data_IF_201679531345
#
_entry.id   IF_201679531345
#
_cell.length_a   1.000
_cell.length_b   1.000
_cell.length_c   1.000
_cell.angle_alpha   90.00
_cell.angle_beta   90.00
_cell.angle_gamma   90.00
#
_symmetry.space_group_name_H-M   'P 1'
#
loop_
_entity.id
_entity.type
_entity.pdbx_description
1 polymer ?
#
# COMPACT_ATOMS: atom_id res chain seq x y z
N UNK A 1 16.08 -34.34 47.71
CA UNK A 1 17.36 -34.47 46.65
C UNK A 1 16.66 -34.27 45.26
N UNK A 2 15.93 -33.05 44.72
CA UNK A 2 15.53 -33.44 42.92
C UNK A 2 15.36 -31.90 42.42
N UNK A 3 16.73 -31.87 41.83
CA UNK A 3 17.27 -30.72 41.13
C UNK A 3 16.96 -31.12 39.46
N UNK A 4 16.42 -29.44 38.83
CA UNK A 4 16.46 -29.12 37.42
C UNK A 4 15.52 -30.40 36.57
N UNK A 5 14.79 -29.31 36.06
CA UNK A 5 15.33 -28.15 34.90
C UNK A 5 13.35 -28.05 34.27
N UNK A 6 13.71 -26.49 34.03
CA UNK A 6 12.67 -25.20 33.38
C UNK A 6 12.98 -24.22 32.79
N UNK A 7 14.28 -23.79 31.90
CA UNK A 7 14.87 -22.75 31.16
C UNK A 7 15.89 -22.87 30.34
N UNK A 8 14.95 -22.41 29.23
CA UNK A 8 15.68 -23.20 27.80
C UNK A 8 14.49 -22.62 27.00
N UNK A 9 13.90 -21.28 26.74
CA UNK A 9 13.07 -21.23 25.66
C UNK A 9 12.96 -19.93 25.36
N UNK A 10 13.82 -18.83 26.59
CA UNK A 10 13.61 -17.66 26.38
C UNK A 10 14.90 -17.07 25.79
N UNK A 11 15.89 -17.96 26.01
CA UNK A 11 17.79 -17.59 25.58
C UNK A 11 17.92 -17.24 24.46
N UNK A 12 16.98 -18.03 23.26
CA UNK A 12 17.32 -18.01 22.05
C UNK A 12 16.77 -17.14 21.29
N UNK A 13 15.68 -16.90 21.50
CA UNK A 13 15.49 -15.46 20.67
C UNK A 13 15.49 -14.14 20.96
N UNK A 14 16.04 -14.07 22.17
CA UNK A 14 17.16 -12.77 22.37
C UNK A 14 18.51 -12.65 21.63
N UNK A 15 19.23 -13.77 21.53
CA UNK A 15 20.02 -14.32 20.52
C UNK A 15 20.09 -13.89 19.30
N UNK A 16 19.29 -14.40 18.64
CA UNK A 16 18.96 -13.77 17.34
C UNK A 16 18.49 -12.46 16.56
N UNK A 17 17.94 -11.89 17.50
CA UNK A 17 17.39 -10.52 17.52
C UNK A 17 18.79 -9.58 17.34
N UNK A 18 19.44 -9.66 18.49
CA UNK A 18 20.95 -8.80 18.44
C UNK A 18 22.02 -9.45 17.29
N UNK A 19 21.63 -10.48 16.52
CA UNK A 19 22.86 -11.13 15.54
C UNK A 19 22.11 -10.20 14.11
N UNK A 20 20.92 -10.43 14.37
CA UNK A 20 19.87 -9.40 12.99
C UNK A 20 20.39 -8.47 12.95
N UNK A 21 20.09 -7.66 14.36
CA UNK A 21 20.05 -5.99 14.02
C UNK A 21 22.01 -5.57 14.26
N UNK A 22 22.70 -6.52 14.66
CA UNK A 22 24.33 -6.28 14.22
C UNK A 22 24.71 -6.46 12.68
N UNK A 23 23.88 -7.19 11.91
CA UNK A 23 24.02 -7.18 10.78
C UNK A 23 22.91 -6.22 9.89
N UNK A 24 22.43 -5.85 10.09
CA UNK A 24 21.94 -4.52 9.73
C UNK A 24 22.90 -2.85 9.66
N UNK A 25 22.93 -3.15 11.45
CA UNK A 25 24.10 -1.92 11.03
C UNK A 25 25.19 -2.54 10.54
N UNK A 26 25.88 -3.41 9.98
CA UNK A 26 27.04 -3.32 9.01
C UNK A 26 26.69 -3.44 7.55
N UNK A 27 25.18 -3.81 7.36
CA UNK A 27 24.70 -3.39 6.14
C UNK A 27 24.66 -1.82 5.65
N UNK A 28 24.36 -1.27 6.77
CA UNK A 28 23.49 0.61 6.54
C UNK A 28 24.78 0.85 6.50
N UNK A 29 25.98 0.30 7.10
CA UNK A 29 27.31 1.04 6.91
C UNK A 29 27.80 0.96 5.55
N UNK A 30 27.81 -0.04 5.27
CA UNK A 30 28.44 -0.53 3.43
C UNK A 30 27.86 0.09 2.61
N UNK A 31 26.67 0.47 2.17
CA UNK A 31 25.53 1.03 1.71
C UNK A 31 26.15 2.67 1.76
N UNK A 32 26.01 3.33 0.08
CA UNK A 32 26.22 4.32 -0.24
C UNK A 32 24.78 5.56 0.55
N UNK A 33 25.38 6.55 0.96
CA UNK A 33 24.34 7.41 1.76
C UNK A 33 24.58 8.67 1.29
N UNK A 34 23.37 9.19 1.35
CA UNK A 34 23.16 11.09 0.54
C UNK A 34 22.40 11.41 1.73
N UNK A 35 22.79 12.77 2.22
CA UNK A 35 21.78 13.50 2.75
C UNK A 35 20.59 13.71 2.34
N UNK A 36 19.49 13.36 3.13
CA UNK A 36 17.90 12.77 3.33
C UNK A 36 17.40 14.32 3.30
N UNK A 37 15.75 14.42 2.66
CA UNK A 37 15.00 15.25 2.98
C UNK A 37 14.20 15.60 4.12
N UNK A 38 13.89 14.52 4.64
CA UNK A 38 12.87 13.95 5.79
C UNK A 38 13.65 13.30 6.77
N UNK A 39 14.34 12.43 6.83
CA UNK A 39 15.34 11.71 7.70
C UNK A 39 17.03 12.35 7.03
N UNK A 40 17.94 12.32 8.20
CA UNK A 40 19.18 12.61 7.98
C UNK A 40 20.04 12.08 6.92
N UNK A 41 19.58 10.80 6.66
CA UNK A 41 20.09 10.09 5.69
C UNK A 41 19.04 9.43 4.75
N UNK A 42 19.61 9.01 3.68
CA UNK A 42 18.89 7.73 2.63
C UNK A 42 20.12 7.19 2.34
N UNK A 43 19.81 6.16 2.32
CA UNK A 43 20.61 5.12 1.54
C UNK A 43 20.31 4.32 0.53
N UNK A 44 21.47 3.82 -0.86
CA UNK A 44 21.02 3.11 -1.76
C UNK A 44 21.40 1.98 -1.32
N UNK A 45 20.13 1.14 -2.00
CA UNK A 45 19.76 -0.37 -1.47
C UNK A 45 19.55 -0.72 -2.12
N UNK A 46 19.84 -2.23 -3.34
CA UNK A 46 19.28 -2.42 -4.94
C UNK A 46 18.80 -1.80 -5.39
N UNK A 47 19.36 -0.27 -5.56
CA UNK A 47 19.42 0.64 -6.93
C UNK A 47 18.35 0.99 -6.48
N UNK A 48 17.79 1.65 -5.23
CA UNK A 48 16.72 2.68 -4.94
C UNK A 48 16.97 3.10 -3.45
N UNK A 49 16.90 4.49 -3.75
CA UNK A 49 17.37 5.36 -2.38
C UNK A 49 16.16 4.98 -1.38
N UNK A 50 16.45 4.47 -0.35
CA UNK A 50 15.37 4.73 0.93
C UNK A 50 15.73 4.81 2.47
N UNK A 51 15.06 4.91 3.20
CA UNK A 51 15.19 5.30 4.81
C UNK A 51 15.49 3.98 5.75
N UNK A 52 16.96 4.11 6.36
CA UNK A 52 17.20 2.98 7.12
C UNK A 52 16.36 2.27 7.73
N UNK A 53 15.13 2.80 8.49
CA UNK A 53 13.84 2.04 9.04
C UNK A 53 13.00 1.04 8.06
N UNK A 54 13.61 1.34 6.79
CA UNK A 54 13.09 0.59 5.43
C UNK A 54 13.55 -0.71 5.16
N UNK A 55 14.75 -0.50 5.32
CA UNK A 55 15.60 -1.75 4.60
C UNK A 55 15.42 -3.42 5.35
N UNK A 56 15.61 -3.37 6.62
CA UNK A 56 15.28 -4.39 7.30
C UNK A 56 14.12 -5.33 7.12
N UNK A 57 13.05 -4.15 6.73
CA UNK A 57 11.54 -4.61 6.14
C UNK A 57 11.71 -5.40 5.01
N UNK A 58 12.38 -4.25 3.78
CA UNK A 58 12.48 -4.74 2.75
C UNK A 58 13.23 -6.30 2.78
N UNK A 59 14.19 -6.40 3.56
CA UNK A 59 15.08 -7.75 3.25
C UNK A 59 14.32 -8.92 3.56
N UNK A 60 13.57 -8.15 5.25
CA UNK A 60 12.25 -9.52 5.09
C UNK A 60 11.47 -9.82 4.12
N UNK A 61 10.41 -8.66 3.72
CA UNK A 61 9.66 -8.97 2.63
C UNK A 61 10.23 -9.99 1.45
N UNK A 62 11.17 -10.07 1.20
CA UNK A 62 11.77 -10.44 0.06
C UNK A 62 11.97 -12.03 -0.18
N UNK A 63 11.49 -12.36 1.08
CA UNK A 63 11.37 -13.67 1.71
C UNK A 63 10.10 -14.46 1.45
N UNK A 64 9.24 -13.47 0.87
CA UNK A 64 7.88 -14.22 0.76
C UNK A 64 6.93 -13.78 -0.01
N UNK A 65 5.80 -14.77 -1.11
CA UNK A 65 5.44 -14.97 -2.33
C UNK A 65 4.07 -14.15 -1.76
N UNK A 66 3.53 -13.37 -1.30
CA UNK A 66 2.37 -12.33 -1.18
C UNK A 66 1.83 -11.85 -2.60
N UNK A 67 0.59 -11.71 -2.29
CA UNK A 67 -0.29 -10.35 -3.72
C UNK A 67 0.31 -9.34 -3.18
N UNK A 68 0.59 -8.12 -3.60
CA UNK A 68 1.67 -7.00 -3.41
C UNK A 68 0.62 -5.74 -4.18
N UNK A 69 -0.29 -4.87 -3.46
CA UNK A 69 0.32 -3.27 -3.90
C UNK A 69 0.86 -2.74 -4.28
N UNK A 70 1.45 -2.80 -5.10
CA UNK A 70 3.18 -1.73 -5.01
C UNK A 70 2.20 -0.30 -5.87
N UNK A 71 2.53 0.70 -4.83
CA UNK A 71 2.17 1.99 -5.74
C UNK A 71 3.54 2.82 -5.28
N UNK A 72 3.64 4.24 -5.95
CA UNK A 72 4.18 4.90 -6.06
C UNK A 72 3.44 5.90 -4.59
N UNK A 73 4.14 6.24 -3.74
CA UNK A 73 3.98 7.06 -2.72
C UNK A 73 2.96 8.52 -3.14
N UNK A 74 1.89 8.60 -2.54
CA UNK A 74 0.85 9.73 -3.10
C UNK A 74 0.32 9.37 -4.58
N UNK A 75 0.22 8.61 -5.42
CA UNK A 75 0.35 8.19 -6.44
C UNK A 75 -1.49 7.66 -6.13
N UNK A 76 -2.30 7.46 -5.40
CA UNK A 76 -3.85 7.14 -5.30
C UNK A 76 -3.88 6.29 -4.33
N UNK A 77 -2.70 5.72 -3.78
CA UNK A 77 -2.45 4.47 -2.79
C UNK A 77 -3.76 4.44 -2.05
N UNK A 78 -4.69 5.53 -1.15
CA UNK A 78 -6.27 5.51 -0.22
C UNK A 78 -7.15 4.92 -1.16
N UNK A 79 -7.44 5.36 -2.32
CA UNK A 79 -8.38 4.91 -3.53
C UNK A 79 -8.46 3.69 -3.88
N UNK A 80 -7.17 3.53 -3.83
CA UNK A 80 -6.54 1.87 -5.35
C UNK A 80 -6.86 0.94 -3.85
N UNK A 81 -6.38 1.33 -2.83
CA UNK A 81 -6.69 0.24 -1.65
C UNK A 81 -8.27 0.26 -1.20
N UNK A 82 -8.69 1.29 -0.94
CA UNK A 82 -10.06 0.54 -1.27
C UNK A 82 -10.85 0.04 -1.71
N UNK A 83 -10.96 0.32 -3.38
CA UNK A 83 -11.15 -0.22 -4.64
C UNK A 83 -10.49 -1.78 -4.05
N UNK A 84 -9.46 -1.98 -4.25
CA UNK A 84 -9.32 -3.26 -4.34
C UNK A 84 -9.72 -4.30 -2.52
N UNK A 85 -9.77 -3.39 -1.57
CA UNK A 85 -10.12 -3.95 -0.35
C UNK A 85 -11.50 -4.58 -1.15
N UNK A 86 -12.72 -3.80 -1.66
CA UNK A 86 -13.89 -4.02 -1.85
C UNK A 86 -14.09 -4.92 -3.12
N UNK A 87 -13.16 -5.34 -3.98
CA UNK A 87 -12.98 -6.25 -5.09
C UNK A 87 -12.68 -7.52 -4.50
N UNK A 88 -11.66 -7.56 -3.03
CA UNK A 88 -11.34 -8.77 -2.22
C UNK A 88 -12.16 -9.65 -1.65
N UNK A 89 -12.59 -8.58 -0.31
CA UNK A 89 -13.57 -8.64 0.55
C UNK A 89 -14.72 -9.39 0.09
N UNK A 90 -15.34 -10.60 0.16
CA UNK A 90 -16.39 -11.13 -0.16
C UNK A 90 -17.34 -9.94 -0.10
N UNK A 91 -17.52 -9.65 -1.14
CA UNK A 91 -18.65 -8.71 -1.98
C UNK A 91 -20.53 -9.20 -1.77
N UNK A 92 -20.07 -10.61 -1.10
CA UNK A 92 -21.71 -11.28 -0.35
C UNK A 92 -21.88 -11.05 0.64
N UNK A 93 -20.53 -10.82 1.45
CA UNK A 93 -20.49 -10.65 2.85
C UNK A 93 -21.19 -9.12 3.03
N UNK A 94 -20.63 -7.63 2.58
CA UNK A 94 -21.25 -6.81 2.77
C UNK A 94 -21.92 -6.19 0.96
N UNK A 95 -22.68 -6.35 1.89
CA UNK A 95 -23.64 -5.93 0.53
C UNK A 95 -24.04 -4.13 0.68
N UNK A 96 -23.69 -3.14 0.02
CA UNK A 96 -23.54 -1.92 0.23
C UNK A 96 -24.81 -1.70 0.24
N UNK A 97 -25.98 -2.52 -0.44
CA UNK A 97 -27.30 -1.70 0.06
C UNK A 97 -27.68 -2.65 1.23
N UNK A 98 -27.29 -3.38 2.09
CA UNK A 98 -27.85 -3.90 3.52
C UNK A 98 -27.09 -2.92 4.40
N UNK A 99 -28.34 -2.63 5.73
CA UNK A 99 -28.30 -1.82 6.75
C UNK A 99 -27.72 -2.46 7.88
N UNK A 100 -27.72 -3.82 7.96
CA UNK A 100 -27.51 -4.57 8.85
C UNK A 100 -25.89 -5.03 9.09
N UNK A 101 -25.33 -4.50 8.37
CA UNK A 101 -23.92 -5.14 8.12
C UNK A 101 -23.07 -3.76 7.63
N UNK A 102 -22.71 -2.79 8.05
CA UNK A 102 -21.92 -1.93 7.56
C UNK A 102 -20.16 -2.08 7.05
N UNK A 103 -20.00 -2.03 5.78
CA UNK A 103 -18.98 -1.95 5.11
C UNK A 103 -18.06 -1.69 5.80
N UNK A 104 -17.06 -2.12 6.00
CA UNK A 104 -15.49 -1.89 7.16
C UNK A 104 -14.97 -0.21 6.62
N UNK A 105 -15.05 -0.08 4.98
CA UNK A 105 -14.45 1.05 4.99
C UNK A 105 -15.33 2.37 5.65
N UNK A 106 -16.57 2.27 5.92
CA UNK A 106 -17.65 3.21 6.68
C UNK A 106 -16.88 3.84 8.27
N UNK A 107 -16.29 2.78 8.50
CA UNK A 107 -15.90 2.63 9.87
C UNK A 107 -14.26 2.48 10.49
N UNK A 108 -13.46 2.31 9.60
CA UNK A 108 -12.15 2.53 9.00
C UNK A 108 -11.41 2.84 7.61
N UNK A 109 -10.48 3.30 7.75
CA UNK A 109 -9.67 3.79 7.21
C UNK A 109 -8.93 2.99 5.78
N UNK A 110 -9.03 3.15 4.94
CA UNK A 110 -7.79 2.15 3.82
C UNK A 110 -6.90 1.82 4.07
N UNK A 111 -5.89 2.15 4.57
CA UNK A 111 -4.72 2.25 5.13
C UNK A 111 -4.42 1.26 6.28
N UNK A 112 -5.94 0.85 6.88
CA UNK A 112 -5.65 0.33 7.97
C UNK A 112 -6.50 -1.06 7.64
N UNK A 113 -7.64 -0.96 6.89
CA UNK A 113 -7.80 -2.43 6.39
C UNK A 113 -6.97 -3.37 5.15
N UNK A 114 -6.12 -2.52 4.30
CA UNK A 114 -4.96 -2.82 3.68
C UNK A 114 -3.92 -2.40 4.20
N UNK A 115 -3.17 -3.07 5.01
CA UNK A 115 -1.63 -2.21 5.65
C UNK A 115 -0.82 -2.61 4.80
N UNK A 116 0.42 -1.61 4.61
CA UNK A 116 1.82 -1.55 4.34
C UNK A 116 2.83 -2.09 5.03
N UNK A 117 3.32 -3.29 4.44
CA UNK A 117 3.42 -4.41 4.65
C UNK A 117 5.54 -4.24 4.96
N UNK A 118 5.58 -2.86 4.22
CA UNK A 118 7.16 -2.25 4.78
C UNK A 118 7.18 -1.72 6.38
N UNK A 119 5.47 -1.09 6.85
CA UNK A 119 5.60 -0.36 7.65
C UNK A 119 4.68 -0.86 8.77
N UNK A 120 3.42 -1.51 7.99
CA UNK A 120 2.80 -2.24 9.33
C UNK A 120 2.55 -3.70 10.15
N UNK A 121 3.26 -4.28 9.02
CA UNK A 121 3.79 -5.77 8.83
C UNK A 121 5.44 -5.90 9.42
N UNK A 122 6.35 -5.84 8.29
CA UNK A 122 7.05 -6.25 8.66
C UNK A 122 8.15 -5.17 9.93
N UNK A 123 8.18 -4.13 9.79
CA UNK A 123 8.42 -2.87 10.59
C UNK A 123 7.98 -2.96 11.75
N UNK A 124 6.91 -3.81 12.19
CA UNK A 124 6.51 -3.66 13.23
C UNK A 124 6.01 -5.64 13.77
N UNK A 125 6.56 -5.96 13.45
CA UNK A 125 7.17 -7.64 13.79
C UNK A 125 5.49 -8.31 13.97
N UNK A 126 4.48 -7.83 13.11
CA UNK A 126 3.28 -8.74 13.33
C UNK A 126 3.08 -9.79 12.59
N UNK A 127 2.95 -11.01 13.58
CA UNK A 127 3.22 -12.43 12.77
C UNK A 127 1.56 -12.35 12.28
N UNK A 128 1.87 -12.44 10.83
CA UNK A 128 0.97 -13.46 10.23
C UNK A 128 1.68 -14.36 9.20
N UNK A 129 0.53 -15.29 8.88
CA UNK A 129 1.07 -16.61 8.04
C UNK A 129 0.98 -16.55 6.54
N UNK A 130 1.80 -16.30 6.26
CA UNK A 130 2.31 -15.52 4.42
C UNK A 130 1.94 -16.74 3.65
N UNK A 131 1.18 -16.95 2.29
CA UNK A 131 0.59 -18.27 1.78
C UNK A 131 1.94 -18.29 0.73
N UNK A 132 2.11 -19.62 0.42
CA UNK A 132 3.47 -19.93 -0.44
C UNK A 132 2.99 -20.18 -1.57
N UNK A 133 1.72 -19.74 -2.36
CA UNK A 133 1.62 -20.21 -3.57
C UNK A 133 1.05 -19.03 -4.08
N UNK A 134 1.62 -17.86 -4.94
CA UNK A 134 0.92 -17.36 -5.94
C UNK A 134 1.54 -16.89 -6.67
N UNK A 135 0.99 -17.26 -8.58
CA UNK A 135 1.72 -17.17 -9.76
C UNK A 135 1.75 -16.01 -9.87
N UNK A 136 2.96 -15.62 -10.72
CA UNK A 136 4.02 -14.68 -11.11
C UNK A 136 2.48 -13.60 -11.80
N UNK A 137 1.64 -13.30 -11.45
CA UNK A 137 0.38 -12.28 -12.53
C UNK A 137 0.64 -10.55 -11.32
N UNK A 138 1.09 -10.29 -12.17
CA UNK A 138 1.15 -8.68 -12.13
C UNK A 138 0.37 -7.73 -12.86
N UNK A 139 -0.67 -6.84 -12.38
CA UNK A 139 -1.61 -5.98 -13.01
C UNK A 139 -1.27 -4.40 -12.54
N UNK A 140 -0.83 -3.93 -13.87
CA UNK A 140 -0.78 -2.57 -14.21
C UNK A 140 -2.05 -2.06 -14.00
N UNK A 141 -2.06 -0.71 -13.47
CA UNK A 141 -2.99 0.36 -13.35
C UNK A 141 -2.66 1.81 -13.26
N UNK A 142 -2.96 2.93 -13.73
CA UNK A 142 -2.69 4.12 -13.49
C UNK A 142 -3.98 4.85 -13.03
N UNK A 143 -3.58 5.94 -12.08
CA UNK A 143 -4.29 6.44 -11.55
C UNK A 143 -5.26 6.94 -12.62
N UNK A 144 -5.38 8.14 -13.63
CA UNK A 144 -5.60 8.78 -14.45
C UNK A 144 -6.58 8.03 -15.01
N UNK A 145 -6.19 6.76 -14.97
CA UNK A 145 -7.04 5.87 -16.61
C UNK A 145 -8.12 5.17 -15.06
N UNK A 146 -7.72 4.94 -14.35
CA UNK A 146 -8.87 4.03 -13.32
C UNK A 146 -9.75 5.11 -12.45
N UNK A 147 -9.50 6.56 -12.75
CA UNK A 147 -10.12 7.94 -12.36
C UNK A 147 -11.09 7.79 -13.72
N UNK A 148 -10.60 7.96 -14.98
CA UNK A 148 -11.95 8.14 -16.36
C UNK A 148 -12.54 7.02 -16.59
N UNK A 149 -11.99 5.96 -16.11
CA UNK A 149 -12.78 4.28 -16.31
C UNK A 149 -12.90 3.51 -15.52
N UNK A 150 -13.43 3.88 -14.06
CA UNK A 150 -13.35 3.54 -13.19
C UNK A 150 -14.41 1.86 -12.93
N UNK A 151 -15.27 2.00 -13.66
CA UNK A 151 -16.12 0.71 -13.60
C UNK A 151 -14.84 -0.53 -14.27
N UNK A 152 -14.70 -0.64 -15.58
CA UNK A 152 -14.07 -1.01 -16.16
C UNK A 152 -13.28 -1.65 -15.62
N UNK A 153 -12.18 -0.39 -14.45
CA UNK A 153 -10.73 -1.04 -13.99
C UNK A 153 -11.09 -1.79 -12.87
N UNK A 154 -12.58 -1.69 -12.41
CA UNK A 154 -12.84 -1.87 -11.31
C UNK A 154 -13.35 -3.47 -11.07
N UNK A 155 -14.14 -3.88 -12.51
CA UNK A 155 -13.70 -5.21 -13.25
C UNK A 155 -12.49 -6.46 -13.60
N UNK A 156 -11.85 -5.13 -13.78
CA UNK A 156 -10.53 -5.59 -14.95
C UNK A 156 -9.54 -6.41 -13.24
N UNK A 157 -9.60 -5.56 -12.70
CA UNK A 157 -8.96 -6.00 -10.89
C UNK A 157 -10.24 -7.13 -10.34
N UNK A 158 -11.04 -6.79 -10.15
CA UNK A 158 -11.89 -8.42 -10.10
C UNK A 158 -11.69 -9.31 -10.50
N UNK A 159 -11.80 -9.44 -12.39
CA UNK A 159 -11.14 -10.28 -12.99
C UNK A 159 -9.78 -10.86 -12.61
N UNK A 160 -8.83 -10.03 -12.38
CA UNK A 160 -7.09 -9.93 -11.93
C UNK A 160 -6.98 -11.40 -10.62
N UNK A 161 -7.80 -10.55 -9.60
CA UNK A 161 -7.86 -11.25 -8.47
C UNK A 161 -9.01 -12.94 -8.34
N UNK A 162 -8.96 -13.13 -9.53
CA UNK A 162 -9.67 -14.24 -9.88
C UNK A 162 -11.29 -14.57 -8.95
N UNK A 163 -12.21 -13.41 -8.96
CA UNK A 163 -12.92 -13.20 -8.82
C UNK A 163 -13.82 -11.94 -9.25
N UNK A 164 -14.55 -12.15 -10.85
CA UNK A 164 -15.09 -11.35 -11.02
C UNK A 164 -16.42 -11.14 -10.59
N UNK A 165 -17.21 -10.05 -11.09
CA UNK A 165 -18.42 -9.24 -11.15
C UNK A 165 -19.08 -10.47 -12.32
N UNK A 166 -20.57 -10.79 -10.88
CA UNK A 166 -21.61 -12.05 -11.79
C UNK A 166 -22.77 -11.06 -12.35
N UNK A 167 -23.07 -11.48 -13.52
CA UNK A 167 -23.99 -11.02 -13.75
C UNK A 167 -25.49 -10.30 -13.21
N UNK A 168 -25.42 -11.18 -12.18
CA UNK A 168 -26.83 -9.97 -11.46
C UNK A 168 -26.23 -9.14 -10.64
N UNK A 169 -24.51 -8.82 -10.02
CA UNK A 169 -24.20 -8.44 -9.34
C UNK A 169 -23.45 -6.78 -10.40
N UNK A 170 -23.81 -6.63 -11.28
CA UNK A 170 -23.51 -6.09 -12.56
C UNK A 170 -25.20 -5.34 -12.97
N UNK A 171 -26.11 -6.07 -13.07
CA UNK A 171 -27.68 -5.51 -13.43
C UNK A 171 -27.81 -4.80 -12.23
N UNK A 172 -27.88 -5.41 -10.70
CA UNK A 172 -28.15 -5.01 -9.55
C UNK A 172 -27.39 -3.89 -8.73
N UNK A 173 -26.48 -2.82 -9.65
CA UNK A 173 -25.80 -1.95 -9.53
C UNK A 173 -24.64 -1.81 -8.13
N UNK A 174 -24.47 -3.04 -7.80
CA UNK A 174 -23.19 -3.40 -6.90
C UNK A 174 -22.06 -2.49 -7.17
N UNK A 175 -21.39 -2.41 -8.43
CA UNK A 175 -20.29 -1.62 -9.14
C UNK A 175 -20.55 -0.21 -8.92
N UNK A 176 -21.83 0.37 -8.98
CA UNK A 176 -21.86 1.95 -9.11
C UNK A 176 -21.85 2.00 -7.48
N UNK A 177 -22.57 1.10 -6.47
CA UNK A 177 -22.73 1.45 -5.34
C UNK A 177 -20.98 1.36 -4.61
N UNK A 178 -20.44 0.60 -4.89
CA UNK A 178 -18.81 0.43 -4.25
C UNK A 178 -18.35 1.97 -5.21
N UNK A 179 -18.41 2.62 -6.58
CA UNK A 179 -17.59 3.33 -6.56
C UNK A 179 -18.39 4.57 -6.15
N UNK A 180 -19.39 4.52 -5.58
CA UNK A 180 -19.99 6.07 -4.83
C UNK A 180 -19.41 5.51 -3.82
N UNK A 181 -19.32 4.53 -2.90
CA UNK A 181 -19.04 4.34 -1.58
C UNK A 181 -17.30 5.19 -1.47
N UNK A 182 -16.51 4.35 -2.54
CA UNK A 182 -14.95 4.62 -2.36
C UNK A 182 -14.99 6.04 -2.99
N UNK A 183 -15.98 6.67 -3.51
CA UNK A 183 -15.44 8.03 -3.85
C UNK A 183 -15.00 9.24 -3.21
N UNK A 184 -13.99 9.88 -3.30
CA UNK A 184 -13.21 10.72 -3.30
C UNK A 184 -14.06 11.50 -2.29
N UNK A 185 -15.27 12.03 -2.64
CA UNK A 185 -16.53 12.90 -2.11
C UNK A 185 -16.64 12.21 -0.84
N UNK A 186 -17.10 11.33 -0.79
CA UNK A 186 -17.88 9.99 0.26
C UNK A 186 -17.04 9.96 1.53
N UNK A 187 -15.69 9.37 0.54
CA UNK A 187 -14.65 8.95 1.69
C UNK A 187 -13.76 10.39 2.56
N UNK A 188 -13.65 11.30 1.64
CA UNK A 188 -13.24 12.29 2.47
C UNK A 188 -14.30 13.35 3.91
N UNK A 189 -15.53 12.74 3.47
CA UNK A 189 -16.43 13.07 4.61
C UNK A 189 -16.87 12.38 5.58
N UNK A 190 -16.54 11.38 5.68
CA UNK A 190 -16.33 9.96 6.67
C UNK A 190 -15.38 10.50 7.91
N UNK A 191 -16.28 10.62 9.00
CA UNK A 191 -15.96 10.77 10.54
C UNK A 191 -14.34 10.29 10.62
N UNK A 192 -14.55 8.83 10.41
CA UNK A 192 -13.16 7.98 10.43
C UNK A 192 -11.61 9.06 9.87
N UNK A 193 -12.49 9.22 8.54
CA UNK A 193 -11.31 10.23 7.77
C UNK A 193 -11.09 11.60 8.16
N UNK A 194 -11.76 12.36 9.17
CA UNK A 194 -11.35 13.98 9.30
C UNK A 194 -10.46 13.84 10.82
N UNK A 195 -10.92 13.30 11.70
CA UNK A 195 -10.37 13.07 12.70
C UNK A 195 -9.82 11.88 13.46
N UNK A 196 -9.73 10.39 13.00
CA UNK A 196 -9.42 9.34 13.35
C UNK A 196 -7.63 9.38 12.80
N UNK A 197 -6.96 8.38 13.18
CA UNK A 197 -5.00 8.12 12.91
C UNK A 197 -4.92 6.95 12.55
N UNK A 198 -4.03 6.79 11.83
CA UNK A 198 -3.15 5.43 11.94
C UNK A 198 -2.28 4.89 12.82
N UNK A 199 -2.22 4.05 13.20
CA UNK A 199 -0.88 3.46 14.11
C UNK A 199 -0.52 4.61 15.29
N UNK A 200 -1.58 5.45 15.36
CA UNK A 200 -1.58 6.83 16.62
C UNK A 200 -0.53 7.86 16.32
N UNK A 201 0.22 7.51 15.06
CA UNK A 201 1.15 8.53 14.63
C UNK A 201 0.44 9.71 13.09
N UNK A 202 -0.06 9.18 12.44
CA UNK A 202 -0.53 9.85 10.95
C UNK A 202 -2.05 10.67 11.15
N UNK A 203 -2.14 11.56 10.97
CA UNK A 203 -3.70 12.15 11.49
C UNK A 203 -4.44 11.87 9.63
N UNK A 204 -5.41 11.09 9.87
CA UNK A 204 -6.11 10.42 8.51
C UNK A 204 -6.73 11.76 7.30
N UNK A 205 -6.81 12.92 7.85
CA UNK A 205 -6.99 13.96 6.90
C UNK A 205 -6.04 14.57 6.40
N UNK A 206 -4.38 14.02 6.53
CA UNK A 206 -3.57 14.28 5.35
C UNK A 206 -3.78 13.47 4.21
N UNK A 207 -4.42 12.10 4.28
CA UNK A 207 -4.72 11.38 3.30
C UNK A 207 -5.81 11.63 2.16
N UNK A 208 -6.75 13.26 2.37
CA UNK A 208 -7.93 14.01 1.70
C UNK A 208 -7.22 15.05 1.66
N UNK A 209 -6.40 15.51 0.61
CA UNK A 209 -6.12 16.96 -0.26
C UNK A 209 -7.02 17.41 -1.42
N UNK A 210 -7.40 17.51 -2.31
CA UNK A 210 -7.86 17.15 -3.22
C UNK A 210 -8.44 16.20 -4.45
N UNK A 211 -7.78 15.75 -4.43
CA UNK A 211 -8.40 14.48 -5.45
C UNK A 211 -8.76 14.48 -6.60
N UNK A 212 -7.76 15.74 -7.34
CA UNK A 212 -8.14 15.92 -8.86
C UNK A 212 -6.59 15.26 -9.41
N UNK A 213 -6.51 15.03 -10.59
CA UNK A 213 -5.24 15.10 -11.71
C UNK A 213 -5.12 16.36 -12.06
N UNK A 214 -3.96 16.64 -12.91
CA UNK A 214 -3.28 17.96 -13.21
C UNK A 214 -2.74 19.21 -11.78
N UNK A 215 -2.93 18.31 -10.53
CA UNK A 215 -2.57 19.14 -9.39
C UNK A 215 -1.20 19.97 -9.36
N UNK A 216 -0.31 19.41 -10.41
CA UNK A 216 0.92 19.92 -10.53
C UNK A 216 1.72 21.03 -11.02
N UNK A 217 0.53 21.10 -12.16
CA UNK A 217 0.66 22.57 -12.73
C UNK A 217 0.27 23.72 -12.09
N UNK A 218 0.09 23.85 -10.76
CA UNK A 218 -0.42 24.84 -9.84
C UNK A 218 0.99 25.50 -9.07
N UNK A 219 2.13 24.20 -9.26
CA UNK A 219 3.13 24.44 -8.60
C UNK A 219 4.01 24.40 -9.20
N UNK A 220 4.25 23.76 -10.24
CA UNK A 220 5.57 23.32 -11.11
C UNK A 220 5.87 24.48 -12.22
N UNK A 221 7.00 25.31 -12.45
CA UNK A 221 6.93 26.24 -13.82
C UNK A 221 7.00 25.47 -15.06
N UNK A 222 6.86 26.31 -15.99
CA UNK A 222 6.62 25.80 -17.49
C UNK A 222 8.02 24.33 -17.70
N UNK A 223 9.67 25.21 -17.19
CA UNK A 223 10.66 24.74 -17.45
C UNK A 223 10.97 23.53 -16.59
N UNK A 224 10.36 23.56 -15.30
CA UNK A 224 10.46 22.18 -14.56
C UNK A 224 9.51 21.23 -15.18
N UNK A 225 8.48 22.08 -15.51
CA UNK A 225 7.51 20.86 -16.67
C UNK A 225 8.42 20.37 -17.44
N UNK A 226 9.03 21.14 -18.14
CA UNK A 226 9.66 20.45 -19.41
C UNK A 226 10.64 18.98 -19.05
N UNK A 227 11.74 20.04 -17.64
CA UNK A 227 12.58 18.63 -17.60
C UNK A 227 12.20 17.89 -16.92
N UNK A 228 11.16 17.36 -15.88
CA UNK A 228 10.45 16.38 -16.03
C UNK A 228 10.31 15.83 -16.86
N UNK A 229 9.45 16.25 -18.20
CA UNK A 229 8.78 15.24 -19.09
C UNK A 229 9.73 14.35 -19.80
N UNK A 230 10.98 15.16 -20.11
CA UNK A 230 12.18 14.73 -20.46
C UNK A 230 12.99 14.03 -20.17
N UNK A 231 12.95 13.89 -18.90
CA UNK A 231 13.44 12.44 -17.37
C UNK A 231 12.76 11.42 -17.80
N UNK A 232 11.60 11.97 -17.71
CA UNK A 232 10.38 10.71 -17.58
C UNK A 232 10.60 9.88 -18.99
N UNK A 233 10.24 10.58 -20.09
CA UNK A 233 10.58 10.16 -21.35
C UNK A 233 11.47 9.20 -21.72
N UNK A 234 13.02 10.06 -21.41
CA UNK A 234 14.43 9.11 -21.38
C UNK A 234 14.25 7.83 -20.66
N UNK A 235 13.84 7.98 -19.21
CA UNK A 235 13.84 6.68 -18.58
C UNK A 235 12.93 5.74 -18.48
N UNK A 236 11.37 6.18 -18.92
CA UNK A 236 10.04 5.23 -18.83
C UNK A 236 9.60 4.79 -20.54
N UNK A 237 9.82 6.03 -21.14
CA UNK A 237 9.70 5.46 -22.85
C UNK A 237 10.40 4.06 -23.23
N UNK A 238 11.48 4.05 -22.91
CA UNK A 238 12.04 2.71 -23.15
C UNK A 238 11.23 1.45 -22.60
N UNK A 239 10.32 1.40 -21.47
CA UNK A 239 9.95 0.48 -21.48
C UNK A 239 8.13 0.17 -21.36
N UNK A 240 7.90 1.47 -22.57
CA UNK A 240 6.45 1.58 -22.99
C UNK A 240 5.75 2.76 -22.18
N UNK A 241 5.94 3.37 -21.56
CA UNK A 241 5.40 3.86 -19.87
C UNK A 241 5.26 5.63 -20.56
N UNK A 242 3.98 5.78 -21.15
CA UNK A 242 3.81 7.53 -21.35
C UNK A 242 2.94 8.10 -20.90
N UNK A 243 2.96 9.50 -20.02
CA UNK A 243 2.20 10.00 -19.11
C UNK A 243 1.77 11.62 -19.80
#
# INVERSE_FOLDING_TARGET
MAETTKTTESSVDHSEEEEEKLRLEELLQSLPKEKGWITQYMYLYQQFWCRSPLIQPTITFQKHNDIVIATLSKSGTTWLKALCFFAIVKRSRFIPTSQNDPHPLLNSNPHSLVPFLELDIYANKTNNNASKDTPNKVLFLKYEELKENTNSELKRMAQFLDYPFTPEEESGGVIDSIIELCSFKKMKELEVNKSGKIANKIVNKFFFRKGKTGGWVNYFSPSMIEKLSKVIEEKLGEFGLFF
#
